data_IF_864220084121
#
_entry.id   IF_864220084121
#
_cell.length_a   1.000
_cell.length_b   1.000
_cell.length_c   1.000
_cell.angle_alpha   90.00
_cell.angle_beta   90.00
_cell.angle_gamma   90.00
#
_symmetry.space_group_name_H-M   'P 1'
#
loop_
_entity.id
_entity.type
_entity.pdbx_description
1 polymer ?
#
# COMPACT_ATOMS: atom_id res chain seq x y z
N UNK A 1 -2.99 -8.38 -1.57
CA UNK A 1 -2.60 -6.90 -0.94
C UNK A 1 -3.46 -5.64 -1.49
N UNK A 2 -3.34 -4.76 -0.98
CA UNK A 2 -4.64 -3.43 -1.11
C UNK A 2 -3.90 -2.40 -1.57
N UNK A 3 -4.65 -0.89 -2.40
CA UNK A 3 -3.95 0.34 -2.17
C UNK A 3 -4.78 0.79 -1.81
N UNK A 4 -5.15 1.22 -1.15
CA UNK A 4 -6.66 2.32 -0.61
C UNK A 4 -6.03 3.47 -1.29
N UNK A 5 -6.72 4.26 -2.21
CA UNK A 5 -6.19 5.81 -2.46
C UNK A 5 -7.68 6.35 -2.93
N UNK A 6 -7.67 7.76 -2.77
CA UNK A 6 -8.93 9.10 -2.98
C UNK A 6 -8.43 10.42 -4.01
N UNK A 7 -9.20 10.79 -4.34
CA UNK A 7 -8.51 12.03 -5.10
C UNK A 7 -8.00 13.17 -4.27
N UNK A 8 -7.32 13.45 -4.81
CA UNK A 8 -6.04 14.46 -4.32
C UNK A 8 -6.47 15.89 -3.23
N UNK A 9 -7.60 16.31 -4.04
CA UNK A 9 -8.42 17.53 -3.96
C UNK A 9 -9.23 17.25 -2.25
N UNK A 10 -9.21 16.23 -1.74
CA UNK A 10 -9.95 15.44 -0.58
C UNK A 10 -8.56 15.67 0.67
N UNK A 11 -7.29 15.60 -0.17
CA UNK A 11 -5.69 15.56 1.37
C UNK A 11 -5.42 16.60 1.43
N UNK A 12 -5.40 16.98 2.89
CA UNK A 12 -4.90 18.44 3.61
C UNK A 12 -3.42 18.34 3.95
N UNK A 13 -3.03 16.42 3.89
CA UNK A 13 -1.47 16.52 4.21
C UNK A 13 -1.24 14.90 3.46
N UNK A 14 -0.27 14.97 2.61
CA UNK A 14 0.33 13.98 2.38
C UNK A 14 0.63 13.04 3.24
N UNK A 15 0.82 11.75 3.23
CA UNK A 15 1.03 10.67 3.62
C UNK A 15 1.22 9.28 3.10
N UNK A 16 2.17 8.39 3.30
CA UNK A 16 1.68 6.94 3.50
C UNK A 16 1.69 5.73 4.48
N UNK A 17 0.93 5.40 4.26
CA UNK A 17 0.40 4.21 5.69
C UNK A 17 0.84 2.87 5.35
N UNK A 18 1.36 2.20 5.81
CA UNK A 18 1.58 0.54 5.72
C UNK A 18 0.95 0.24 6.87
N UNK A 19 0.01 -0.84 6.57
CA UNK A 19 -0.93 -1.82 7.33
C UNK A 19 -0.43 -3.12 7.33
N UNK A 20 -0.30 -3.92 8.30
CA UNK A 20 0.52 -5.50 7.98
C UNK A 20 -0.60 -6.75 8.77
N UNK A 21 -1.83 -7.28 8.58
CA UNK A 21 -2.27 -8.33 8.80
C UNK A 21 -1.86 -9.88 8.57
N UNK A 22 -1.81 -10.54 9.45
CA UNK A 22 -1.39 -12.01 9.06
C UNK A 22 -3.01 -12.76 8.60
N UNK A 23 -3.85 -12.54 8.84
CA UNK A 23 -4.75 -13.27 8.74
C UNK A 23 -5.20 -12.77 7.37
N UNK A 24 -5.18 -11.39 7.04
CA UNK A 24 -5.69 -11.23 5.81
C UNK A 24 -7.53 -10.07 6.17
N UNK A 25 -7.51 -8.93 5.46
CA UNK A 25 -8.66 -8.39 5.55
C UNK A 25 -9.27 -8.35 3.71
N UNK A 26 -10.24 -8.52 4.03
CA UNK A 26 -11.16 -8.70 2.69
C UNK A 26 -11.27 -7.40 2.08
N UNK A 27 -10.75 -6.65 1.04
CA UNK A 27 -10.83 -6.11 -0.19
C UNK A 27 -12.20 -6.53 -1.77
N UNK A 28 -12.60 -5.61 -2.21
CA UNK A 28 -12.78 -5.75 -3.42
C UNK A 28 -11.87 -5.68 -4.52
N UNK A 29 -11.79 -6.69 -5.74
CA UNK A 29 -10.67 -6.61 -6.67
C UNK A 29 -11.24 -5.68 -7.52
N UNK A 30 -10.16 -4.80 -7.75
CA UNK A 30 -9.87 -3.35 -8.89
C UNK A 30 -10.66 -3.54 -10.05
N UNK A 31 -10.40 -4.79 -10.62
CA UNK A 31 -11.06 -5.18 -11.82
C UNK A 31 -12.07 -5.52 -12.10
N UNK A 32 -12.62 -6.65 -10.72
CA UNK A 32 -13.88 -7.28 -10.58
C UNK A 32 -14.39 -7.17 -9.12
N UNK A 33 -15.36 -6.22 -8.55
CA UNK A 33 -15.69 -5.81 -8.07
C UNK A 33 -16.85 -7.52 -6.97
N UNK A 34 -17.49 -8.34 -8.20
CA UNK A 34 -17.77 -9.22 -7.62
C UNK A 34 -16.85 -10.08 -6.79
N UNK A 35 -15.48 -10.14 -6.61
CA UNK A 35 -14.45 -10.83 -6.77
C UNK A 35 -13.54 -10.02 -5.04
N UNK A 36 -13.71 -11.10 -4.20
CA UNK A 36 -12.62 -10.58 -2.73
C UNK A 36 -10.81 -10.73 -2.99
N UNK A 37 -10.52 -9.99 -2.75
CA UNK A 37 -8.67 -10.30 -1.96
C UNK A 37 -8.72 -10.09 -0.84
N UNK A 38 -8.00 -11.29 -0.29
CA UNK A 38 -7.81 -11.08 1.03
C UNK A 38 -6.17 -10.25 1.58
N UNK A 39 -6.15 -9.27 1.81
CA UNK A 39 -5.09 -8.22 1.91
C UNK A 39 -4.88 -8.67 2.80
N UNK A 40 -3.27 -9.53 3.00
CA UNK A 40 -2.42 -8.98 4.28
C UNK A 40 -1.12 -7.85 4.14
N UNK A 41 -1.15 -6.99 3.19
CA UNK A 41 -0.53 -5.74 3.12
C UNK A 41 -1.34 -4.65 2.73
N UNK A 42 -1.64 -3.50 3.24
CA UNK A 42 -1.93 -2.67 2.78
C UNK A 42 -1.37 -1.36 2.73
N UNK A 43 -1.63 -0.60 1.41
CA UNK A 43 -0.88 0.59 1.36
C UNK A 43 -1.58 1.73 1.27
N UNK A 44 -1.96 2.45 2.21
CA UNK A 44 -2.73 3.72 1.86
C UNK A 44 -2.05 4.83 1.61
N UNK A 45 -2.65 5.59 0.26
CA UNK A 45 -1.88 6.65 -0.36
C UNK A 45 -2.76 7.86 -0.43
N UNK A 46 -2.23 8.91 0.53
CA UNK A 46 -2.25 10.09 0.56
C UNK A 46 -2.07 11.02 0.14
N UNK A 47 -2.15 11.76 -1.04
CA UNK A 47 -1.39 12.62 -2.16
C UNK A 47 -2.21 13.80 -2.64
N UNK A 48 -1.96 14.90 -2.49
CA UNK A 48 -2.61 16.00 -2.93
C UNK A 48 -2.14 16.79 -4.28
N UNK A 49 -1.19 16.34 -4.67
CA UNK A 49 -0.85 16.40 -5.93
C UNK A 49 -0.78 14.92 -7.21
N UNK A 50 -1.56 15.67 -8.03
CA UNK A 50 -1.86 14.69 -9.28
C UNK A 50 -0.51 14.21 -9.94
N UNK A 51 0.61 15.03 -10.15
CA UNK A 51 2.12 14.53 -10.82
C UNK A 51 2.44 13.38 -9.76
N UNK A 52 2.78 13.52 -8.02
CA UNK A 52 2.75 12.93 -7.53
C UNK A 52 2.57 11.27 -7.45
N UNK A 53 1.26 11.68 -8.01
CA UNK A 53 0.24 10.19 -7.36
C UNK A 53 0.90 9.18 -8.34
N UNK A 54 0.97 9.43 -9.52
CA UNK A 54 2.07 8.25 -10.86
C UNK A 54 3.37 8.00 -10.70
N UNK A 55 4.36 8.87 -9.91
CA UNK A 55 5.67 8.53 -9.17
C UNK A 55 5.43 7.43 -8.18
N UNK A 56 4.72 7.75 -7.57
CA UNK A 56 4.37 7.12 -6.23
C UNK A 56 3.69 5.80 -6.07
N UNK A 57 2.78 5.68 -7.44
CA UNK A 57 2.59 4.63 -7.77
C UNK A 57 3.38 3.76 -8.66
N UNK A 58 4.32 4.16 -8.86
CA UNK A 58 5.63 3.55 -9.63
C UNK A 58 6.42 3.13 -8.99
N UNK A 59 6.79 3.83 -8.09
CA UNK A 59 7.81 3.55 -6.72
C UNK A 59 7.51 1.97 -5.90
N UNK A 60 5.97 2.06 -5.44
CA UNK A 60 5.29 1.15 -5.09
C UNK A 60 5.24 0.09 -5.91
N UNK A 61 4.84 -0.28 -7.05
CA UNK A 61 5.11 -1.09 -8.12
C UNK A 61 6.14 -2.09 -8.09
N UNK A 62 7.37 -1.20 -7.90
CA UNK A 62 8.44 -2.00 -7.95
C UNK A 62 8.83 -3.26 -6.43
N UNK A 63 8.23 -2.05 -5.22
CA UNK A 63 8.29 -3.05 -3.98
C UNK A 63 7.03 -3.94 -3.96
N UNK A 64 5.99 -3.62 -4.51
CA UNK A 64 4.56 -4.93 -4.97
C UNK A 64 5.60 -5.66 -5.52
N UNK A 65 6.01 -5.80 -6.82
CA UNK A 65 6.91 -6.71 -7.79
C UNK A 65 8.08 -7.36 -6.73
N UNK A 66 8.61 -7.20 -6.01
CA UNK A 66 9.76 -7.66 -5.13
C UNK A 66 8.80 -8.58 -3.73
N UNK A 67 9.17 -9.78 -3.92
CA UNK A 67 8.43 -10.67 -3.60
C UNK A 67 9.30 -11.10 -2.16
N UNK A 68 10.51 -10.92 -2.16
CA UNK A 68 11.41 -10.59 -0.84
C UNK A 68 11.26 -9.56 -0.03
N UNK A 69 10.65 -8.45 -0.08
CA UNK A 69 10.94 -7.09 0.51
C UNK A 69 9.17 -7.50 1.07
N UNK A 70 8.56 -7.94 0.26
CA UNK A 70 6.62 -8.13 0.81
C UNK A 70 6.79 -8.91 1.88
N UNK A 71 7.67 -9.75 1.92
CA UNK A 71 7.89 -11.32 2.93
C UNK A 71 8.19 -10.77 4.22
N UNK A 72 9.51 -9.77 3.95
CA UNK A 72 10.03 -9.13 5.31
C UNK A 72 8.77 -8.18 5.41
N UNK A 73 8.18 -7.15 4.85
CA UNK A 73 7.12 -6.38 5.44
C UNK A 73 6.02 -7.05 6.06
N UNK A 74 5.82 -8.06 5.33
CA UNK A 74 4.76 -9.40 6.28
C UNK A 74 4.82 -9.29 7.45
N UNK A 75 6.28 -9.83 7.59
CA UNK A 75 6.86 -10.70 8.95
C UNK A 75 7.67 -9.35 9.82
N UNK A 76 7.51 -8.33 9.24
CA UNK A 76 8.24 -7.47 10.13
C UNK A 76 7.65 -6.76 11.68
N UNK A 77 8.18 -6.57 12.69
CA UNK A 77 7.31 -6.88 14.39
C UNK A 77 8.17 -5.17 15.12
N UNK A 78 8.51 -4.40 13.82
CA UNK A 78 8.45 -3.11 14.61
C UNK A 78 7.85 -1.97 13.20
N UNK A 79 7.62 -0.91 13.56
CA UNK A 79 7.44 0.00 12.59
C UNK A 79 9.06 0.73 11.56
N UNK A 80 9.78 0.97 12.63
CA UNK A 80 11.34 0.98 12.01
C UNK A 80 11.76 0.18 11.07
N UNK A 81 11.30 -1.19 11.08
CA UNK A 81 11.68 -2.30 9.90
C UNK A 81 10.89 -2.27 9.15
N UNK A 82 10.20 -1.56 8.86
CA UNK A 82 9.28 -1.47 7.39
C UNK A 82 9.45 0.21 7.21
N UNK A 83 10.00 1.07 8.43
CA UNK A 83 10.68 1.92 7.23
C UNK A 83 11.97 1.65 6.81
N UNK A 84 12.92 1.05 7.62
CA UNK A 84 14.12 0.92 6.80
C UNK A 84 13.92 -0.13 5.43
N UNK A 85 12.87 -0.79 5.04
CA UNK A 85 12.26 -1.69 4.06
C UNK A 85 11.86 -0.80 2.60
N UNK A 86 11.21 0.59 3.27
CA UNK A 86 10.41 1.36 1.74
C UNK A 86 11.27 2.52 2.25
N UNK A 87 12.67 2.98 2.47
CA UNK A 87 13.57 3.60 2.21
C UNK A 87 13.99 4.34 0.98
#
# INVERSE_FOLDING_TARGET
MAIPHTDADTIKSEFVAVITNQEGIPFKRMDDPNQDVSAKIIFVLALNQPHAQLEMLQALMGVIQDTSVLNQIQNATSVDEIKELLK
#
